data_IF_723393999849
#
_entry.id   IF_723393999849
#
_cell.length_a   1.000
_cell.length_b   1.000
_cell.length_c   1.000
_cell.angle_alpha   90.00
_cell.angle_beta   90.00
_cell.angle_gamma   90.00
#
_symmetry.space_group_name_H-M   'P 1'
#
loop_
_entity.id
_entity.type
_entity.pdbx_description
1 polymer ?
#
# COMPACT_ATOMS: atom_id res chain seq x y z
N UNK A 1 -8.84 3.06 10.77
CA UNK A 1 -9.56 3.56 9.45
C UNK A 1 -9.38 2.28 8.61
N UNK A 2 -10.79 2.26 7.48
CA UNK A 2 -10.83 1.53 6.66
C UNK A 2 -9.65 1.32 5.38
N UNK A 3 -9.32 2.34 5.93
CA UNK A 3 -7.56 1.80 5.06
C UNK A 3 -6.46 1.09 5.65
N UNK A 4 -6.57 0.76 6.69
CA UNK A 4 -5.48 -0.11 7.28
C UNK A 4 -5.72 -1.74 6.52
N UNK A 5 -7.04 -2.35 6.49
CA UNK A 5 -7.32 -3.29 5.50
C UNK A 5 -6.86 -3.57 4.53
N UNK A 6 -6.81 -2.45 3.74
CA UNK A 6 -6.27 -1.84 2.27
C UNK A 6 -4.49 -2.23 2.18
N UNK A 7 -3.84 -2.01 3.09
CA UNK A 7 -2.81 -1.57 3.30
C UNK A 7 -2.06 -3.32 3.81
N UNK A 8 -2.96 -3.37 4.82
CA UNK A 8 -3.47 -5.33 5.42
C UNK A 8 -2.91 -6.01 4.54
N UNK A 9 -3.42 -6.23 3.58
CA UNK A 9 -3.93 -6.83 2.56
C UNK A 9 -2.66 -6.82 1.65
N UNK A 10 -1.89 -5.59 1.20
CA UNK A 10 -1.39 -5.24 0.44
C UNK A 10 0.13 -5.78 0.80
N UNK A 11 0.42 -5.74 2.05
CA UNK A 11 1.57 -6.16 2.82
C UNK A 11 1.26 -8.08 2.87
N UNK A 12 0.42 -8.42 3.10
CA UNK A 12 0.30 -10.18 3.08
C UNK A 12 0.81 -10.25 1.60
N UNK A 13 0.22 -9.71 0.54
CA UNK A 13 0.06 -10.37 -1.01
C UNK A 13 1.16 -9.86 -1.16
N UNK A 14 2.48 -9.09 -0.91
CA UNK A 14 3.77 -8.93 -1.21
C UNK A 14 5.16 -9.98 -0.30
N UNK A 15 4.22 -10.63 0.88
CA UNK A 15 4.08 -11.58 1.53
C UNK A 15 4.42 -12.68 0.16
N UNK A 16 3.53 -12.88 -0.20
CA UNK A 16 3.00 -14.44 -1.20
C UNK A 16 4.41 -14.33 -2.48
N UNK A 17 4.33 -12.86 -2.87
CA UNK A 17 5.91 -12.90 -3.63
C UNK A 17 7.47 -12.73 -2.75
N UNK A 18 7.85 -13.31 -1.98
CA UNK A 18 8.59 -13.38 -1.11
C UNK A 18 9.73 -11.58 -0.49
N UNK A 19 8.62 -10.76 -0.51
CA UNK A 19 8.72 -9.29 -0.30
C UNK A 19 8.46 -9.22 1.43
N UNK A 20 9.41 -9.25 2.06
CA UNK A 20 8.62 -9.32 3.28
C UNK A 20 9.19 -7.80 4.41
N UNK A 21 9.63 -7.24 3.71
CA UNK A 21 10.11 -5.54 4.70
C UNK A 21 9.01 -4.65 3.85
N UNK A 22 7.77 -4.87 3.37
CA UNK A 22 6.51 -4.29 3.82
C UNK A 22 6.16 -3.50 5.41
N UNK A 23 6.72 -2.16 5.40
CA UNK A 23 5.65 -1.86 6.66
C UNK A 23 4.25 -1.36 6.68
N UNK A 24 3.47 -1.94 7.58
CA UNK A 24 2.22 -1.54 7.90
C UNK A 24 2.10 -0.83 9.28
N UNK A 25 2.21 0.05 9.26
CA UNK A 25 2.19 0.79 10.91
C UNK A 25 0.66 1.31 11.03
N UNK A 26 0.31 0.82 12.18
CA UNK A 26 -1.21 1.20 12.92
C UNK A 26 -1.09 2.57 13.81
N UNK A 27 -1.50 3.14 13.64
CA UNK A 27 -2.02 4.25 14.32
C UNK A 27 -1.06 5.74 14.07
N UNK A 28 -1.09 6.78 14.60
CA UNK A 28 -0.44 8.06 13.72
C UNK A 28 0.87 7.75 14.21
N UNK A 29 0.82 7.72 15.35
CA UNK A 29 2.37 8.32 16.44
C UNK A 29 3.31 6.85 15.71
N UNK A 30 2.86 5.58 15.38
CA UNK A 30 3.75 4.48 14.72
C UNK A 30 3.67 5.19 13.25
N UNK A 31 3.04 5.24 12.73
CA UNK A 31 3.18 5.87 11.24
C UNK A 31 4.13 6.98 11.28
N UNK A 32 4.49 8.05 12.18
CA UNK A 32 5.19 9.04 12.03
C UNK A 32 6.76 8.69 12.36
N UNK A 33 6.90 7.34 13.49
CA UNK A 33 8.37 7.34 13.61
C UNK A 33 8.50 6.01 12.71
N UNK A 34 7.79 5.31 11.39
CA UNK A 34 8.08 5.22 10.67
C UNK A 34 8.60 5.49 9.89
N UNK A 35 8.03 6.49 9.49
CA UNK A 35 8.27 7.46 8.60
C UNK A 35 9.76 8.79 8.71
N UNK A 36 10.10 8.42 9.81
CA UNK A 36 11.04 9.65 10.04
C UNK A 36 12.32 8.36 10.13
N UNK A 37 12.20 7.08 10.52
CA UNK A 37 12.84 5.94 10.39
C UNK A 37 13.36 5.83 8.90
N UNK A 38 12.61 6.14 8.00
CA UNK A 38 12.64 6.09 6.90
C UNK A 38 14.00 6.60 6.29
N UNK A 39 14.18 5.85 4.81
CA UNK A 39 16.04 6.24 4.06
C UNK A 39 15.33 6.32 2.63
N UNK A 40 16.24 7.06 1.33
CA UNK A 40 16.26 6.75 0.25
C UNK A 40 15.82 5.81 -0.38
N UNK A 41 16.36 4.78 -0.08
CA UNK A 41 16.06 2.81 -0.19
C UNK A 41 14.85 2.62 0.00
N UNK A 42 13.94 3.42 0.36
CA UNK A 42 12.61 3.14 1.03
C UNK A 42 11.91 3.61 -0.13
N UNK A 43 10.30 3.23 -0.13
CA UNK A 43 9.18 3.86 -0.84
C UNK A 43 8.37 3.83 -0.22
N UNK A 44 7.56 4.70 0.37
CA UNK A 44 5.86 5.13 0.46
C UNK A 44 4.67 5.16 -0.10
N UNK A 45 3.95 4.42 0.71
CA UNK A 45 2.81 4.46 -0.34
C UNK A 45 1.58 5.31 0.94
N UNK A 46 0.78 6.50 0.39
CA UNK A 46 -0.18 6.69 1.24
C UNK A 46 -1.61 6.75 0.84
N UNK A 47 -2.29 5.74 1.12
CA UNK A 47 -3.62 5.61 1.18
C UNK A 47 -4.56 6.54 2.15
N UNK A 48 -4.91 7.59 1.16
CA UNK A 48 -5.93 8.53 1.77
C UNK A 48 -7.02 8.87 0.32
N UNK A 49 -8.00 8.55 1.09
CA UNK A 49 -8.88 8.91 0.10
C UNK A 49 -9.12 10.42 -0.60
N UNK A 50 -9.56 11.08 0.55
CA UNK A 50 -9.57 12.78 0.43
C UNK A 50 -8.25 13.66 0.49
N UNK A 51 -7.47 13.17 1.20
CA UNK A 51 -6.19 13.73 1.25
C UNK A 51 -6.57 14.91 2.62
N UNK A 52 -7.11 14.95 3.35
CA UNK A 52 -7.24 15.64 4.39
C UNK A 52 -7.42 15.42 5.79
N UNK A 53 -6.70 13.50 5.93
CA UNK A 53 -6.75 13.33 6.76
C UNK A 53 -6.00 13.72 7.92
N UNK A 54 -5.61 14.05 8.99
CA UNK A 54 -4.44 15.01 9.81
C UNK A 54 -3.57 14.43 9.92
N UNK A 55 -3.17 13.07 9.70
CA UNK A 55 -1.77 12.50 9.29
C UNK A 55 -1.17 12.97 7.85
N UNK A 56 -1.86 12.60 7.07
CA UNK A 56 -0.63 13.20 5.34
C UNK A 56 0.00 13.94 5.63
N UNK A 57 -0.73 15.50 5.83
CA UNK A 57 1.10 16.57 5.52
C UNK A 57 1.87 15.99 6.75
N UNK A 58 2.28 15.97 7.57
CA UNK A 58 3.16 15.78 8.48
C UNK A 58 4.15 14.69 7.76
N UNK A 59 3.14 13.28 8.04
CA UNK A 59 4.16 12.17 6.99
C UNK A 59 4.69 12.57 5.83
N UNK A 60 3.91 13.25 5.16
CA UNK A 60 4.29 13.45 3.77
C UNK A 60 5.90 14.47 3.64
N UNK A 61 5.72 15.46 4.84
CA UNK A 61 6.10 16.41 4.34
C UNK A 61 8.16 15.60 5.28
N UNK A 62 8.32 14.47 6.23
CA UNK A 62 9.19 13.73 6.88
C UNK A 62 9.65 13.25 5.50
N UNK A 63 8.83 12.31 4.81
CA UNK A 63 9.53 11.53 3.76
C UNK A 63 10.03 12.28 2.86
N UNK A 64 9.57 13.67 2.57
CA UNK A 64 10.17 14.20 1.40
C UNK A 64 11.54 14.80 2.16
N UNK A 65 11.57 15.04 3.88
CA UNK A 65 13.31 15.61 4.11
C UNK A 65 14.28 14.19 3.98
N UNK A 66 13.19 13.23 4.03
CA UNK A 66 14.06 11.85 4.18
C UNK A 66 14.46 11.49 2.38
N UNK A 67 13.91 12.12 1.28
CA UNK A 67 14.34 11.74 0.36
C UNK A 67 13.41 10.52 -0.29
N UNK A 68 12.61 10.22 0.17
CA UNK A 68 11.47 8.93 -0.06
C UNK A 68 10.54 9.03 -0.76
N UNK A 69 10.76 8.08 -1.55
CA UNK A 69 9.79 8.62 -3.15
C UNK A 69 8.24 8.06 -2.73
N UNK A 70 7.57 8.72 -3.04
CA UNK A 70 5.85 8.66 -2.37
C UNK A 70 4.84 8.48 -2.68
N UNK A 71 3.76 7.63 -3.30
CA UNK A 71 3.22 7.46 -4.22
C UNK A 71 1.96 8.16 -3.47
N UNK A 72 0.72 8.67 -3.61
CA UNK A 72 -0.45 8.79 -3.45
C UNK A 72 -1.24 8.16 -3.57
N UNK A 73 -2.35 7.39 -2.93
CA UNK A 73 -3.61 6.52 -3.58
C UNK A 73 -4.69 7.84 -2.81
N UNK A 74 -5.49 8.03 -3.86
CA UNK A 74 -6.44 8.64 -3.70
C UNK A 74 -7.46 9.14 -4.29
N UNK A 75 -8.90 9.97 -4.44
CA UNK A 75 -9.83 10.32 -5.38
C UNK A 75 -8.87 11.69 -6.19
N UNK A 76 -9.37 11.89 -7.04
CA UNK A 76 -8.91 12.77 -7.85
C UNK A 76 -9.26 14.47 -7.23
N UNK A 77 -8.24 15.21 -6.81
CA UNK A 77 -8.50 16.16 -6.21
C UNK A 77 -7.83 15.72 -4.78
N UNK A 78 -7.70 15.27 -4.77
CA UNK A 78 -7.22 14.37 -3.15
C UNK A 78 -5.80 14.59 -2.57
N UNK A 79 -4.86 14.66 -4.15
CA UNK A 79 -3.43 14.86 -3.77
C UNK A 79 -3.15 16.78 -3.23
N UNK A 80 -3.82 17.12 -2.46
CA UNK A 80 -3.09 18.01 -1.98
C UNK A 80 -1.65 18.57 -1.71
N UNK A 81 -0.87 17.58 -1.63
CA UNK A 81 0.68 18.13 -2.03
C UNK A 81 1.45 17.86 -2.39
N UNK A 82 1.19 17.79 -4.15
CA UNK A 82 2.30 17.68 -5.22
C UNK A 82 2.82 17.63 -4.98
N UNK A 83 3.65 19.04 -4.15
CA UNK A 83 5.59 19.20 -3.98
C UNK A 83 6.01 18.08 -3.43
N UNK A 84 5.50 17.18 -2.73
CA UNK A 84 6.17 16.31 -1.87
C UNK A 84 5.87 14.98 -2.00
N UNK A 85 5.26 14.70 -3.36
CA UNK A 85 4.73 13.15 -3.84
C UNK A 85 5.17 13.25 -5.49
N UNK A 86 6.16 11.67 -5.50
CA UNK A 86 7.26 11.73 -6.47
C UNK A 86 5.85 11.32 -8.14
N UNK A 87 4.28 10.58 -7.25
CA UNK A 87 3.41 10.14 -8.43
C UNK A 87 2.20 9.96 -7.25
N UNK A 88 1.02 10.17 -8.42
CA UNK A 88 -0.18 10.03 -7.38
C UNK A 88 -0.96 8.92 -8.60
N UNK A 89 -1.67 8.37 -7.85
CA UNK A 89 -2.65 7.05 -8.52
C UNK A 89 -4.25 7.49 -8.15
N UNK A 90 -5.00 8.19 -8.91
CA UNK A 90 -6.13 8.34 -8.51
C UNK A 90 -7.24 7.14 -8.79
N UNK A 91 -8.39 7.51 -7.84
CA UNK A 91 -9.79 6.22 -8.23
C UNK A 91 -10.67 7.71 -8.21
N UNK A 92 -11.39 6.90 -8.89
CA UNK A 92 -13.03 7.76 -9.45
C UNK A 92 -13.50 8.44 -8.15
N UNK A 93 -13.67 9.48 -8.68
CA UNK A 93 -14.60 10.68 -7.85
C UNK A 93 -15.89 10.64 -7.72
N UNK A 94 -16.85 9.44 -8.40
CA UNK A 94 -18.22 9.69 -8.65
C UNK A 94 -18.91 9.24 -7.29
N UNK A 95 -17.89 9.72 -6.41
CA UNK A 95 -19.50 9.85 -4.99
C UNK A 95 -19.83 11.28 -5.09
N UNK A 96 -21.38 10.84 -5.10
CA UNK A 96 -21.97 11.90 -4.10
C UNK A 96 -22.07 11.87 -2.50
N UNK A 97 -21.60 13.07 -2.35
CA UNK A 97 -21.85 12.87 -0.44
C UNK A 97 -22.76 12.61 0.09
N UNK A 98 -24.21 12.51 -1.28
CA UNK A 98 -25.40 11.97 -0.29
C UNK A 98 -25.70 10.59 -0.15
N UNK A 99 -24.69 10.06 -0.80
CA UNK A 99 -25.09 8.30 -0.87
C UNK A 99 -23.28 7.91 0.23
N UNK A 100 -24.07 7.19 1.26
CA UNK A 100 -23.17 6.62 2.50
C UNK A 100 -22.65 5.39 2.18
N UNK A 101 -23.20 4.75 1.03
CA UNK A 101 -22.94 3.87 0.42
C UNK A 101 -21.69 3.79 -0.57
N UNK A 102 -20.96 5.55 -0.37
CA UNK A 102 -20.36 5.90 -1.17
C UNK A 102 -18.60 5.56 -0.13
N UNK A 103 -18.85 5.27 0.76
CA UNK A 103 -17.68 4.90 1.63
C UNK A 103 -17.32 3.31 1.48
N UNK A 104 -18.46 2.50 1.18
CA UNK A 104 -17.76 1.35 1.06
C UNK A 104 -17.58 1.55 -0.44
N UNK A 105 -17.80 1.87 -1.59
CA UNK A 105 -17.45 2.18 -3.08
C UNK A 105 -16.03 2.90 -2.77
N UNK A 106 -15.41 3.90 -1.72
CA UNK A 106 -14.17 4.19 -1.94
C UNK A 106 -12.83 3.22 -1.29
N UNK A 107 -13.43 2.12 -0.62
CA UNK A 107 -12.85 1.11 -0.22
C UNK A 107 -12.73 0.01 -0.95
N UNK A 108 -13.44 -0.56 -1.82
CA UNK A 108 -13.32 -1.40 -2.74
C UNK A 108 -12.61 -0.52 -3.75
N UNK A 109 -12.90 0.43 -4.44
CA UNK A 109 -11.71 1.61 -5.25
C UNK A 109 -10.02 0.96 -5.08
N UNK A 110 -10.56 1.52 -3.91
CA UNK A 110 -9.03 1.89 -3.13
C UNK A 110 -8.00 0.36 -3.16
N UNK A 111 -9.12 -0.56 -2.55
CA UNK A 111 -8.65 -2.27 -2.71
C UNK A 111 -8.20 -2.62 -3.96
N UNK A 112 -9.03 -2.38 -4.92
CA UNK A 112 -8.37 -2.77 -6.31
C UNK A 112 -7.37 -2.04 -6.74
N UNK A 113 -7.11 -0.95 -6.87
CA UNK A 113 -6.17 -0.02 -7.25
C UNK A 113 -4.98 -0.74 -6.47
N UNK A 114 -5.14 -1.04 -5.36
CA UNK A 114 -3.67 -1.67 -4.17
C UNK A 114 -3.66 -3.08 -5.16
N UNK A 115 -4.55 -3.87 -6.06
CA UNK A 115 -3.92 -4.69 -6.08
C UNK A 115 -4.01 -4.67 -8.04
N UNK A 116 -3.74 -3.77 -8.17
CA UNK A 116 -3.42 -3.20 -9.60
C UNK A 116 -2.03 -3.45 -9.46
N UNK A 117 -2.07 -2.21 -8.60
CA UNK A 117 -0.69 -1.96 -8.08
C UNK A 117 0.36 -3.48 -7.51
N UNK A 118 -0.04 -4.09 -7.01
CA UNK A 118 0.67 -5.36 -6.48
C UNK A 118 1.05 -6.44 -7.86
N UNK A 119 0.05 -6.39 -8.76
CA UNK A 119 -0.14 -7.11 -10.17
C UNK A 119 1.29 -6.35 -10.88
N UNK A 120 1.80 -5.21 -10.77
CA UNK A 120 2.62 -4.76 -11.42
C UNK A 120 3.93 -4.96 -11.09
N UNK A 121 3.58 -4.74 -9.55
CA UNK A 121 4.94 -5.13 -8.96
C UNK A 121 5.26 -6.62 -9.04
N UNK A 122 4.40 -7.61 -9.26
CA UNK A 122 4.30 -9.04 -9.42
C UNK A 122 5.24 -9.15 -10.44
N UNK A 123 4.40 -8.71 -11.66
CA UNK A 123 4.81 -8.88 -13.09
C UNK A 123 6.47 -7.89 -13.69
N UNK A 124 6.76 -7.43 -12.94
CA UNK A 124 8.37 -6.81 -12.94
C UNK A 124 9.11 -7.86 -12.95
N UNK A 125 9.09 -8.76 -12.03
CA UNK A 125 10.09 -9.86 -11.81
C UNK A 125 9.09 -11.21 -11.55
N UNK A 126 8.39 -11.30 -12.69
CA UNK A 126 7.24 -12.32 -12.84
C UNK A 126 8.32 -13.91 -12.41
N UNK A 127 8.82 -14.22 -13.32
CA UNK A 127 9.73 -15.64 -13.12
C UNK A 127 9.77 -15.75 -11.31
N UNK A 128 10.93 -14.84 -11.03
CA UNK A 128 11.28 -14.73 -10.02
C UNK A 128 10.08 -14.92 -8.68
N UNK A 129 9.14 -14.55 -9.10
CA UNK A 129 7.94 -14.47 -8.20
C UNK A 129 7.13 -15.88 -8.61
N UNK A 130 7.04 -16.29 -9.34
CA UNK A 130 6.94 -17.54 -9.91
C UNK A 130 7.10 -19.11 -8.98
N UNK A 131 8.28 -18.68 -9.34
CA UNK A 131 9.68 -20.06 -8.23
C UNK A 131 9.72 -19.63 -7.13
N UNK A 132 9.02 -18.25 -6.81
CA UNK A 132 9.00 -18.65 -4.77
C UNK A 132 7.76 -19.05 -4.59
N UNK A 133 6.40 -18.46 -5.58
CA UNK A 133 5.32 -19.24 -5.31
C UNK A 133 5.51 -21.11 -4.98
N UNK A 134 6.15 -21.81 -6.45
CA UNK A 134 6.24 -22.90 -6.37
C UNK A 134 6.87 -23.53 -5.07
N UNK A 135 8.04 -22.93 -4.29
CA UNK A 135 8.43 -23.20 -3.17
C UNK A 135 7.41 -22.99 -2.21
N UNK A 136 6.69 -22.27 -1.73
CA UNK A 136 5.88 -21.74 -1.24
C UNK A 136 4.87 -23.02 -1.01
N UNK A 137 4.72 -23.25 -2.00
CA UNK A 137 3.43 -24.37 -1.85
C UNK A 137 3.99 -25.86 -1.71
N UNK A 138 5.36 -26.27 -2.33
CA UNK A 138 6.08 -27.32 -1.66
C UNK A 138 6.21 -27.28 -0.26
N UNK A 139 6.38 -25.99 0.18
CA UNK A 139 6.75 -25.87 1.53
C UNK A 139 5.47 -26.02 2.84
N UNK A 140 4.34 -25.46 2.37
CA UNK A 140 3.00 -25.70 2.69
C UNK A 140 2.24 -26.67 2.57
N UNK A 141 3.00 -27.66 1.67
CA UNK A 141 2.58 -29.38 1.53
C UNK A 141 2.48 -29.92 2.55
N UNK A 142 2.05 -30.18 3.72
CA UNK A 142 2.03 -31.31 4.98
C UNK A 142 2.03 -33.03 4.39
N UNK A 143 1.47 -33.01 3.54
CA UNK A 143 1.90 -34.62 3.01
C UNK A 143 3.10 -34.51 2.61
N UNK A 144 4.09 -34.20 2.74
CA UNK A 144 5.11 -34.64 2.24
C UNK A 144 6.10 -34.36 3.63
N UNK A 145 5.90 -34.40 4.61
CA UNK A 145 6.12 -33.94 6.07
C UNK A 145 6.00 -35.44 6.74
N UNK A 146 6.04 -36.33 6.43
CA UNK A 146 5.08 -37.81 6.45
C UNK A 146 6.52 -38.60 5.95
N UNK A 147 7.57 -38.54 5.27
CA UNK A 147 8.35 -39.09 4.52
C UNK A 147 10.12 -39.44 5.21
N UNK A 148 10.24 -38.97 7.14
CA UNK A 148 11.16 -38.74 7.37
C UNK A 148 11.27 -39.70 8.62
#
# INVERSE_FOLDING_TARGET
SHNMNVAENFQDKMLTAGKSSVECPHGFYKQRLTALASNPKHAAIILSYSGKATFVKPILKVLHQKKVPVVYVGKAGGNLYPQYVAGALTISSRENLRDRISQFSSHIAMQYMMDVVFGCIYNMDREKNIEYLKESIGFMDDRDIQDE
#
